data_IF_836994311372
#
_entry.id   IF_836994311372
#
_cell.length_a   1.000
_cell.length_b   1.000
_cell.length_c   1.000
_cell.angle_alpha   90.00
_cell.angle_beta   90.00
_cell.angle_gamma   90.00
#
_symmetry.space_group_name_H-M   'P 1'
#
loop_
_entity.id
_entity.type
_entity.pdbx_description
1 polymer ?
#
# COMPACT_ATOMS: atom_id res chain seq x y z
N UNK A 1 2.03 -32.56 18.66
CA UNK A 1 0.99 -31.14 18.11
C UNK A 1 1.14 -31.25 16.50
N UNK A 2 -0.37 -31.00 16.38
CA UNK A 2 -0.88 -30.86 15.01
C UNK A 2 -0.42 -29.74 13.95
N UNK A 3 0.37 -29.88 12.69
CA UNK A 3 1.15 -28.72 11.46
C UNK A 3 -0.07 -28.03 11.12
N UNK A 4 -0.22 -26.88 11.60
CA UNK A 4 -1.10 -25.78 10.67
C UNK A 4 -0.70 -25.44 9.64
N UNK A 5 -1.41 -25.65 8.62
CA UNK A 5 -0.84 -24.61 6.99
C UNK A 5 -1.40 -23.62 7.17
N UNK A 6 -0.17 -22.98 6.29
CA UNK A 6 -0.44 -21.49 5.86
C UNK A 6 -1.66 -21.01 5.30
N UNK A 7 -2.76 -21.85 4.69
CA UNK A 7 -4.34 -21.85 4.55
C UNK A 7 -3.80 -20.18 3.23
N UNK A 8 -5.04 -19.30 2.93
CA UNK A 8 -5.67 -18.42 2.43
C UNK A 8 -5.02 -17.41 2.41
N UNK A 9 -4.61 -17.01 4.00
CA UNK A 9 -4.41 -15.79 4.67
C UNK A 9 -3.02 -15.10 3.61
N UNK A 10 -2.68 -16.11 2.93
CA UNK A 10 -1.42 -14.77 2.39
C UNK A 10 -1.47 -14.18 1.24
N UNK A 11 -2.52 -14.98 0.34
CA UNK A 11 -2.91 -14.69 -0.77
C UNK A 11 -3.88 -13.67 -0.55
N UNK A 12 -4.40 -13.57 0.56
CA UNK A 12 -5.84 -12.65 0.79
C UNK A 12 -4.89 -11.06 1.56
N UNK A 13 -3.77 -11.49 1.94
CA UNK A 13 -2.78 -10.09 2.15
C UNK A 13 -2.45 -9.71 1.07
N UNK A 14 -2.35 -10.46 -0.07
CA UNK A 14 -1.83 -10.04 -1.35
C UNK A 14 -2.34 -8.98 -1.96
N UNK A 15 -3.77 -9.54 -1.63
CA UNK A 15 -5.06 -8.77 -2.40
C UNK A 15 -5.29 -7.72 -1.50
N UNK A 16 -5.06 -7.34 -0.37
CA UNK A 16 -5.57 -6.17 0.08
C UNK A 16 -4.37 -5.12 -0.34
N UNK A 17 -2.83 -5.35 -0.43
CA UNK A 17 -2.19 -4.75 -1.01
C UNK A 17 -2.51 -4.13 -2.05
N UNK A 18 -2.87 -4.61 -3.23
CA UNK A 18 -2.73 -4.80 -4.26
C UNK A 18 -3.79 -3.91 -5.06
N UNK A 19 -5.46 -4.09 -3.85
CA UNK A 19 -6.40 -3.19 -4.37
C UNK A 19 -6.04 -2.06 -3.97
N UNK A 20 -5.29 -1.69 -2.68
CA UNK A 20 -4.65 -0.32 -2.17
C UNK A 20 -3.94 0.14 -3.30
N UNK A 21 -2.76 -0.11 -4.03
CA UNK A 21 -2.25 0.43 -5.11
C UNK A 21 -3.00 0.24 -6.34
N UNK A 22 -4.15 0.07 -6.43
CA UNK A 22 -5.43 0.18 -7.89
C UNK A 22 -5.14 1.49 -8.43
N UNK A 23 -4.25 1.68 -10.26
CA UNK A 23 -4.25 2.86 -10.94
C UNK A 23 -3.25 3.32 -10.67
N UNK A 24 -1.97 2.52 -9.84
CA UNK A 24 -0.34 2.52 -10.08
C UNK A 24 0.02 2.33 -11.45
N UNK A 25 0.98 3.31 -11.81
CA UNK A 25 1.58 3.26 -13.61
C UNK A 25 2.20 1.69 -13.21
N UNK A 26 2.47 1.17 -14.26
CA UNK A 26 3.29 0.28 -14.95
C UNK A 26 3.06 -1.16 -13.46
N UNK A 27 4.09 -1.59 -13.26
CA UNK A 27 4.25 -2.98 -12.23
C UNK A 27 3.95 -2.93 -11.06
N UNK A 28 3.40 -1.17 -10.49
CA UNK A 28 3.29 -1.14 -9.12
C UNK A 28 2.11 -1.37 -8.95
N UNK A 29 0.73 -1.74 -9.62
CA UNK A 29 -0.30 -2.42 -9.28
C UNK A 29 -0.58 -3.96 -9.33
N UNK A 30 0.19 -3.98 -9.81
CA UNK A 30 0.47 -6.18 -10.46
C UNK A 30 1.45 -6.81 -9.77
N UNK A 31 2.55 -6.55 -9.35
CA UNK A 31 3.21 -7.07 -8.02
C UNK A 31 3.61 -7.01 -6.70
N UNK A 32 3.24 -7.82 -6.30
CA UNK A 32 3.39 -7.78 -5.04
C UNK A 32 4.35 -6.65 -3.83
N UNK A 33 5.82 -7.33 -4.32
CA UNK A 33 6.66 -6.82 -4.04
C UNK A 33 7.18 -5.14 -4.04
N UNK A 34 6.32 -4.56 -5.54
CA UNK A 34 6.77 -3.09 -6.06
C UNK A 34 5.34 -2.37 -5.63
N UNK A 35 4.39 -3.13 -5.61
CA UNK A 35 3.25 -2.42 -4.79
C UNK A 35 3.15 -1.98 -3.28
N UNK A 36 3.91 -3.19 -2.38
CA UNK A 36 3.86 -2.38 -1.00
C UNK A 36 5.24 -1.76 -0.89
N UNK A 37 6.15 -1.27 -1.71
CA UNK A 37 7.30 -0.55 -2.06
C UNK A 37 7.03 0.84 -2.34
N UNK A 38 5.57 0.56 -3.50
CA UNK A 38 4.75 2.09 -3.64
C UNK A 38 4.00 2.71 -2.59
N UNK A 39 3.12 1.70 -2.02
CA UNK A 39 1.76 2.18 -0.96
C UNK A 39 2.84 2.27 0.04
N UNK A 40 3.88 2.19 0.80
CA UNK A 40 4.85 2.70 1.84
C UNK A 40 4.83 4.19 1.79
N UNK A 41 5.82 4.18 0.12
CA UNK A 41 6.19 5.91 -0.34
C UNK A 41 5.16 6.51 -0.09
N UNK A 42 3.62 6.07 -0.35
CA UNK A 42 2.42 6.87 -0.79
C UNK A 42 1.96 7.08 0.79
N UNK A 43 1.86 6.60 1.30
CA UNK A 43 1.65 6.60 3.19
C UNK A 43 2.50 7.74 3.40
N UNK A 44 3.94 7.69 3.27
CA UNK A 44 5.23 9.14 3.47
C UNK A 44 4.27 10.29 3.30
N UNK A 45 3.84 9.81 1.57
CA UNK A 45 3.78 11.42 1.36
C UNK A 45 2.30 11.79 1.97
N UNK A 46 1.06 11.12 2.04
CA UNK A 46 -0.33 12.03 2.61
C UNK A 46 0.14 12.06 4.13
N UNK A 47 1.11 11.67 4.71
CA UNK A 47 1.31 12.62 6.43
C UNK A 47 1.76 13.67 5.79
N UNK A 48 2.88 13.97 5.13
CA UNK A 48 3.68 15.25 4.73
C UNK A 48 2.64 16.11 4.67
N UNK A 49 2.00 15.75 3.57
CA UNK A 49 0.92 16.49 2.22
C UNK A 49 0.02 16.71 3.17
N UNK A 50 -0.46 16.08 4.44
CA UNK A 50 -1.68 16.83 5.32
C UNK A 50 -1.17 17.66 5.78
N UNK A 51 -0.19 17.95 6.60
CA UNK A 51 -0.02 19.19 7.11
C UNK A 51 0.78 20.24 6.17
N UNK A 52 1.53 20.02 5.01
CA UNK A 52 1.28 21.26 3.92
C UNK A 52 0.40 21.73 4.01
N UNK A 53 -0.92 21.01 3.36
CA UNK A 53 -2.07 21.58 3.09
C UNK A 53 -2.97 22.54 4.35
N UNK A 54 -2.26 22.09 5.33
CA UNK A 54 -2.51 23.06 6.56
C UNK A 54 -1.98 24.68 6.17
N UNK A 55 -1.15 24.64 5.71
CA UNK A 55 -0.48 25.72 5.36
C UNK A 55 -0.65 26.26 4.37
N UNK A 56 -0.99 25.77 2.92
CA UNK A 56 -0.86 26.08 1.74
C UNK A 56 -2.81 26.72 1.75
N UNK A 57 -3.50 26.23 2.64
CA UNK A 57 -4.39 27.11 3.17
C UNK A 57 -4.88 28.13 4.03
N UNK A 58 -3.69 28.08 4.74
CA UNK A 58 -3.16 29.56 5.34
C UNK A 58 -2.88 30.99 5.02
N UNK A 59 -2.16 30.39 3.47
CA UNK A 59 -1.31 31.08 2.50
C UNK A 59 -2.95 32.21 1.95
#
# INVERSE_FOLDING_TARGET
MARVKGGPHGHLRHKKVLKFTKGQFGSRHLLIRRANEARLKSMWYATRDRKNRKRDLRR
#
